data_IF_146901242873
#
_entry.id   IF_146901242873
#
_cell.length_a   1.000
_cell.length_b   1.000
_cell.length_c   1.000
_cell.angle_alpha   90.00
_cell.angle_beta   90.00
_cell.angle_gamma   90.00
#
_symmetry.space_group_name_H-M   'P 1'
#
loop_
_entity.id
_entity.type
_entity.pdbx_description
1 polymer ?
#
# COMPACT_ATOMS: atom_id res chain seq x y z
N UNK A 1 -2.97 -6.68 -34.82
CA UNK A 1 -1.61 -6.84 -33.94
C UNK A 1 -1.30 -6.30 -32.74
N UNK A 2 -1.46 -7.61 -31.62
CA UNK A 2 -2.10 -7.33 -30.18
C UNK A 2 -0.44 -6.47 -29.58
N UNK A 3 -1.18 -5.18 -28.84
CA UNK A 3 -0.58 -4.53 -28.38
C UNK A 3 -0.35 -5.43 -27.03
N UNK A 4 1.40 -6.14 -27.21
CA UNK A 4 1.95 -6.53 -26.50
C UNK A 4 2.11 -5.08 -25.07
N UNK A 5 0.77 -5.19 -23.90
CA UNK A 5 1.02 -4.34 -22.77
C UNK A 5 1.95 -4.90 -22.30
N UNK A 6 3.35 -4.46 -22.18
CA UNK A 6 4.37 -4.75 -21.15
C UNK A 6 3.17 -4.00 -19.54
N UNK A 7 3.20 -5.45 -18.76
CA UNK A 7 2.69 -4.98 -17.69
C UNK A 7 3.19 -3.50 -16.79
N UNK A 8 2.44 -2.46 -16.24
CA UNK A 8 3.04 -1.51 -15.83
C UNK A 8 3.72 -1.44 -14.31
N UNK A 9 5.16 -1.35 -13.87
CA UNK A 9 5.30 -1.45 -12.37
C UNK A 9 6.19 -2.52 -12.45
N UNK A 10 6.80 -2.89 -10.72
CA UNK A 10 7.12 -3.66 -10.38
C UNK A 10 6.67 -4.73 -9.38
N UNK A 11 7.31 -6.04 -9.30
CA UNK A 11 6.37 -6.84 -8.05
C UNK A 11 7.51 -6.87 -6.55
N UNK A 12 8.33 -6.07 -6.76
CA UNK A 12 9.04 -5.09 -5.43
C UNK A 12 9.19 -3.71 -5.19
N UNK A 13 9.01 -3.28 -4.09
CA UNK A 13 8.94 -1.67 -3.99
C UNK A 13 9.59 -1.85 -2.94
N UNK A 14 10.12 -0.66 -1.80
CA UNK A 14 10.37 -0.17 -0.64
C UNK A 14 10.10 1.34 -0.27
N UNK A 15 10.05 1.88 0.70
CA UNK A 15 9.33 2.99 1.03
C UNK A 15 9.83 2.80 2.23
N UNK A 16 10.83 3.67 2.25
CA UNK A 16 12.18 4.08 3.35
C UNK A 16 11.48 4.73 4.54
N UNK A 17 10.43 5.49 3.82
CA UNK A 17 9.47 6.96 4.87
C UNK A 17 8.07 6.06 5.15
N UNK A 18 7.58 6.64 6.53
CA UNK A 18 6.84 5.59 7.45
C UNK A 18 6.77 6.44 8.63
N UNK A 19 5.69 7.27 8.98
CA UNK A 19 5.31 8.14 9.97
C UNK A 19 3.68 8.44 10.02
N UNK A 20 3.09 7.88 11.27
CA UNK A 20 1.42 8.32 11.58
C UNK A 20 1.88 8.73 13.34
N UNK A 21 1.76 10.32 12.86
CA UNK A 21 1.85 11.28 14.00
C UNK A 21 0.73 10.85 15.18
N UNK A 22 1.52 10.41 16.71
CA UNK A 22 0.35 10.13 17.35
C UNK A 22 -0.58 10.97 17.55
N UNK A 23 -0.63 12.51 17.64
CA UNK A 23 -1.27 13.21 17.59
C UNK A 23 -2.09 13.58 16.48
N UNK A 24 -3.45 13.38 16.47
CA UNK A 24 -4.82 13.70 15.66
C UNK A 24 -5.74 13.94 16.14
N UNK A 25 -5.96 15.07 16.60
CA UNK A 25 -7.69 15.59 17.51
C UNK A 25 -8.67 16.25 16.77
N UNK A 26 -8.35 15.87 15.52
CA UNK A 26 -9.46 15.69 14.64
C UNK A 26 -10.83 14.99 14.14
N UNK A 27 -11.94 14.98 13.88
CA UNK A 27 -12.99 13.82 13.64
C UNK A 27 -12.60 12.65 12.93
N UNK A 28 -12.43 11.62 13.01
CA UNK A 28 -12.14 10.27 12.05
C UNK A 28 -13.14 10.44 11.08
N UNK A 29 -12.99 10.17 9.60
CA UNK A 29 -11.76 9.40 9.46
C UNK A 29 -10.89 10.15 8.58
N UNK A 30 -11.07 11.49 8.26
CA UNK A 30 -10.67 12.48 7.29
C UNK A 30 -9.93 13.37 7.92
N UNK A 31 -9.91 13.39 9.42
CA UNK A 31 -8.67 14.18 10.13
C UNK A 31 -8.11 13.29 11.03
N UNK A 32 -8.02 12.30 11.02
CA UNK A 32 -6.91 11.60 11.54
C UNK A 32 -5.51 10.90 10.66
N UNK A 33 -4.32 12.00 11.35
CA UNK A 33 -3.33 11.49 10.54
C UNK A 33 -2.88 10.20 10.50
N UNK A 34 -2.74 9.80 8.92
CA UNK A 34 -3.05 8.49 8.40
C UNK A 34 -1.66 8.85 6.96
N UNK A 35 -1.02 7.49 7.14
CA UNK A 35 -0.04 7.45 5.62
C UNK A 35 -0.66 6.35 5.25
N UNK A 36 -0.68 6.36 3.85
CA UNK A 36 -1.49 5.96 2.70
C UNK A 36 -0.12 5.52 1.82
N UNK A 37 -0.27 3.85 1.34
CA UNK A 37 0.11 3.79 0.09
C UNK A 37 -0.88 3.63 -0.64
N UNK A 38 -0.38 3.87 -1.77
CA UNK A 38 -1.38 4.01 -2.79
C UNK A 38 -0.69 2.93 -4.44
N UNK A 39 -1.68 1.81 -4.50
CA UNK A 39 -1.43 0.89 -5.61
C UNK A 39 -2.25 1.12 -6.39
N UNK A 40 -1.62 0.96 -7.76
CA UNK A 40 -2.22 0.60 -9.04
C UNK A 40 -2.11 -0.72 -9.75
N UNK A 41 -2.81 -1.63 -9.64
CA UNK A 41 -2.87 -2.60 -10.69
C UNK A 41 -3.42 -2.20 -11.92
N UNK A 42 -2.97 -2.13 -12.91
CA UNK A 42 -2.83 -1.86 -14.36
C UNK A 42 -3.56 -2.83 -15.13
N UNK A 43 -2.91 -4.05 -14.62
CA UNK A 43 -3.07 -5.66 -15.22
C UNK A 43 -4.05 -6.24 -15.38
N UNK A 44 -4.43 -7.08 -15.87
CA UNK A 44 -5.77 -7.89 -16.00
C UNK A 44 -5.83 -8.78 -15.14
N UNK A 45 -5.05 -9.12 -14.53
CA UNK A 45 -4.93 -10.23 -12.99
C UNK A 45 -5.15 -9.45 -12.15
N UNK A 46 -5.92 -9.98 -10.95
CA UNK A 46 -5.37 -9.81 -9.56
C UNK A 46 -4.31 -9.39 -8.91
N UNK A 47 -3.88 -8.68 -8.35
CA UNK A 47 -2.69 -8.12 -7.84
C UNK A 47 -2.37 -8.64 -6.15
N UNK A 48 -1.91 -9.88 -5.82
CA UNK A 48 -1.74 -9.98 -4.59
C UNK A 48 -0.55 -9.58 -3.41
N UNK A 49 -0.82 -8.81 -3.02
CA UNK A 49 0.53 -7.88 -2.36
C UNK A 49 0.62 -8.28 -0.76
N UNK A 50 1.95 -8.25 -0.82
CA UNK A 50 2.39 -8.26 0.95
C UNK A 50 3.05 -7.30 1.22
N UNK A 51 2.54 -6.84 2.14
CA UNK A 51 3.21 -5.68 3.34
C UNK A 51 4.23 -6.04 4.39
N UNK A 52 5.14 -5.44 4.30
CA UNK A 52 6.31 -5.86 5.79
C UNK A 52 6.49 -4.64 6.19
N UNK A 53 6.39 -4.18 7.11
CA UNK A 53 6.55 -3.30 7.91
C UNK A 53 8.17 -2.82 9.05
N UNK A 54 8.66 -2.26 8.49
CA UNK A 54 10.37 -1.97 9.59
C UNK A 54 10.50 -1.19 10.23
N UNK A 55 11.20 -1.08 11.40
CA UNK A 55 11.27 -0.38 12.37
C UNK A 55 12.50 -0.19 12.83
N UNK A 56 12.66 0.92 13.45
CA UNK A 56 14.27 1.18 13.93
C UNK A 56 15.14 0.09 14.92
N UNK A 57 14.07 -0.02 15.96
CA UNK A 57 13.70 -0.17 17.38
C UNK A 57 13.38 -1.74 17.61
N UNK A 58 12.72 -2.46 16.37
CA UNK A 58 12.27 -4.10 16.29
C UNK A 58 11.77 -4.49 15.29
N UNK A 59 11.81 -5.99 15.67
CA UNK A 59 11.35 -6.79 14.30
C UNK A 59 10.11 -6.42 13.06
N UNK A 60 10.57 -6.22 12.43
CA UNK A 60 9.97 -6.54 10.90
C UNK A 60 8.74 -7.53 11.40
N UNK A 61 7.42 -6.57 11.11
CA UNK A 61 5.91 -6.65 11.51
C UNK A 61 5.33 -7.26 10.08
N UNK A 62 4.60 -8.23 9.71
CA UNK A 62 3.73 -8.84 8.13
C UNK A 62 3.76 -10.18 7.89
N UNK A 63 3.57 -10.66 6.99
CA UNK A 63 3.12 -9.67 5.66
C UNK A 63 1.93 -9.92 6.19
N UNK A 64 1.37 -8.35 5.87
CA UNK A 64 -0.29 -7.81 5.98
C UNK A 64 -0.16 -8.36 3.98
N UNK A 65 -1.57 -9.22 3.87
CA UNK A 65 -2.13 -9.30 2.66
C UNK A 65 -3.14 -8.59 2.19
N UNK A 66 -3.22 -7.65 0.60
CA UNK A 66 -3.73 -6.87 0.19
C UNK A 66 -4.03 -7.22 -1.00
N UNK A 67 -5.42 -7.44 -1.57
CA UNK A 67 -5.60 -7.76 -2.82
C UNK A 67 -6.27 -6.53 -3.63
N UNK A 68 -5.15 -6.08 -4.93
CA UNK A 68 -5.88 -5.15 -5.40
C UNK A 68 -6.75 -6.04 -6.83
N UNK A 69 -7.70 -5.26 -6.97
CA UNK A 69 -8.58 -6.30 -8.37
C UNK A 69 -7.64 -5.76 -9.33
N UNK A 70 -7.86 -6.77 -10.82
CA UNK A 70 -7.66 -5.83 -12.08
C UNK A 70 -7.92 -4.70 -11.89
N UNK A 71 -7.17 -3.63 -13.30
CA UNK A 71 -7.26 -2.35 -13.71
C UNK A 71 -8.29 -1.44 -12.47
N UNK A 72 -7.43 -1.75 -11.46
CA UNK A 72 -8.25 -0.52 -10.44
C UNK A 72 -6.80 0.08 -9.21
N UNK A 73 -7.67 1.04 -8.74
CA UNK A 73 -6.67 1.53 -7.66
C UNK A 73 -6.80 1.21 -6.01
N UNK A 74 -5.74 1.08 -5.37
CA UNK A 74 -5.96 0.55 -3.80
C UNK A 74 -5.25 1.90 -3.11
N UNK A 75 -6.14 2.34 -2.15
CA UNK A 75 -5.42 3.58 -1.30
C UNK A 75 -5.39 3.16 0.09
N UNK A 76 -4.35 2.04 0.44
CA UNK A 76 -3.93 1.74 1.69
C UNK A 76 -3.65 2.43 2.84
N UNK A 77 -4.14 2.88 3.68
CA UNK A 77 -4.24 3.55 4.67
C UNK A 77 -3.48 2.84 5.58
N UNK A 78 -1.98 2.85 6.07
CA UNK A 78 -1.48 2.07 7.08
C UNK A 78 -2.47 2.12 8.47
N UNK A 79 -2.96 2.66 8.67
CA UNK A 79 -3.86 2.63 10.25
C UNK A 79 -5.00 1.29 9.80
N UNK A 80 -5.18 0.67 8.91
CA UNK A 80 -6.25 -0.18 8.82
C UNK A 80 -5.65 -1.59 8.34
N UNK A 81 -4.29 -1.41 8.71
CA UNK A 81 -3.57 -3.06 8.65
C UNK A 81 -3.84 -3.72 9.98
#
# INVERSE_FOLDING_TARGET
>A
METNASCIGHRRWAIAEGYIPAWSNGPSPEMQSHETCCVLNAGDEPAHVTLTLYFEDRDPVGPYRVTVPARRTCHLRFNDL
#
